data_IF_338538598796
#
_entry.id   IF_338538598796
#
_cell.length_a   1.000
_cell.length_b   1.000
_cell.length_c   1.000
_cell.angle_alpha   90.00
_cell.angle_beta   90.00
_cell.angle_gamma   90.00
#
_symmetry.space_group_name_H-M   'P 1'
#
loop_
_entity.id
_entity.type
_entity.pdbx_description
1 polymer ?
#
# COMPACT_ATOMS: atom_id res chain seq x y z
N UNK A 1 -12.82 -6.53 -0.92
CA UNK A 1 -11.88 -5.59 -1.26
C UNK A 1 -12.09 -4.14 -0.91
N UNK A 2 -13.05 -3.46 -1.04
CA UNK A 2 -13.45 -1.85 -0.58
C UNK A 2 -13.25 -1.84 0.97
N UNK A 3 -13.14 -2.53 2.06
CA UNK A 3 -12.94 -2.23 3.33
C UNK A 3 -11.64 -1.53 3.52
N UNK A 4 -10.28 -2.49 3.64
CA UNK A 4 -9.00 -2.30 3.44
C UNK A 4 -8.32 -1.35 2.71
N UNK A 5 -9.39 -1.03 1.15
CA UNK A 5 -8.47 0.06 0.83
C UNK A 5 -9.49 1.37 1.12
N UNK A 6 -11.06 1.74 1.95
CA UNK A 6 -10.89 2.71 2.72
C UNK A 6 -10.50 3.23 3.95
N UNK A 7 -10.24 1.80 4.89
CA UNK A 7 -9.14 2.37 5.44
C UNK A 7 -7.64 3.04 5.23
N UNK A 8 -7.36 2.57 4.64
CA UNK A 8 -5.53 2.53 3.86
C UNK A 8 -5.89 3.93 3.27
N UNK A 9 -7.10 4.55 2.76
CA UNK A 9 -7.25 5.90 2.06
C UNK A 9 -7.69 6.72 3.34
N UNK A 10 -8.22 6.43 4.11
CA UNK A 10 -8.86 7.24 5.61
C UNK A 10 -7.41 7.58 6.32
N UNK A 11 -6.74 6.73 6.79
CA UNK A 11 -5.36 6.53 7.34
C UNK A 11 -4.60 7.81 6.85
N UNK A 12 -4.70 7.29 5.46
CA UNK A 12 -3.60 8.50 4.93
C UNK A 12 -3.81 9.45 4.63
N UNK A 13 -4.93 10.03 4.65
CA UNK A 13 -6.05 11.52 4.99
C UNK A 13 -5.27 12.12 5.80
N UNK A 14 -5.51 11.36 7.13
CA UNK A 14 -4.63 11.89 8.65
C UNK A 14 -3.10 12.08 8.40
N UNK A 15 -2.26 11.64 7.60
CA UNK A 15 -0.82 12.18 7.81
C UNK A 15 -1.14 13.16 6.28
N UNK A 16 -1.30 13.65 6.11
CA UNK A 16 -1.23 14.48 5.18
C UNK A 16 -1.03 15.86 5.12
N UNK A 17 -0.39 17.05 5.56
CA UNK A 17 -0.78 18.20 5.71
C UNK A 17 -1.76 18.79 5.60
N UNK A 18 -2.27 20.09 5.86
CA UNK A 18 -3.24 20.80 5.42
C UNK A 18 -2.89 21.68 3.82
N UNK A 19 -3.58 22.02 3.14
CA UNK A 19 -3.84 22.76 2.26
C UNK A 19 -2.67 21.28 0.85
N UNK A 20 -1.96 20.75 1.30
CA UNK A 20 -0.86 19.79 0.06
C UNK A 20 -1.84 18.53 -0.15
N UNK A 21 -3.23 18.29 0.18
CA UNK A 21 -4.00 17.17 -0.07
C UNK A 21 -3.56 16.31 -1.31
N UNK A 22 -3.86 17.60 -2.43
CA UNK A 22 -4.27 16.90 -4.28
C UNK A 22 -2.57 16.82 -4.36
N UNK A 23 -1.49 16.96 -3.65
CA UNK A 23 -0.18 16.78 -4.36
C UNK A 23 -0.04 15.18 -3.76
N UNK A 24 -0.23 14.94 -2.30
CA UNK A 24 -0.10 13.61 -1.70
C UNK A 24 -1.05 12.58 -2.72
N UNK A 25 -2.07 13.28 -2.53
CA UNK A 25 -2.86 11.75 -3.22
C UNK A 25 -3.02 11.69 -4.65
N UNK A 26 -2.02 12.38 -5.53
CA UNK A 26 -2.14 12.33 -6.58
C UNK A 26 -0.78 11.16 -6.86
N UNK A 27 0.04 11.88 -5.82
CA UNK A 27 1.27 10.82 -5.71
C UNK A 27 1.30 9.45 -5.28
N UNK A 28 0.06 9.48 -4.24
CA UNK A 28 -0.52 8.02 -3.43
C UNK A 28 -1.32 7.05 -5.09
N UNK A 29 -2.08 7.67 -5.88
CA UNK A 29 -2.67 7.52 -6.89
C UNK A 29 -1.89 6.91 -7.92
N UNK A 30 -1.02 7.66 -8.45
CA UNK A 30 0.62 7.37 -9.66
C UNK A 30 1.38 6.11 -8.92
N UNK A 31 1.77 5.82 -7.64
CA UNK A 31 2.21 4.99 -6.75
C UNK A 31 1.24 3.27 -7.20
N UNK A 32 -0.30 3.74 -6.77
CA UNK A 32 -1.41 2.82 -7.11
C UNK A 32 -1.08 2.37 -8.23
N UNK A 33 -1.72 2.80 -9.21
CA UNK A 33 -1.32 2.78 -10.61
C UNK A 33 -0.07 1.90 -10.99
N UNK A 34 1.22 2.06 -10.61
CA UNK A 34 2.50 2.27 -10.91
C UNK A 34 2.83 1.22 -10.71
N UNK A 35 2.36 0.47 -9.61
CA UNK A 35 2.73 -0.79 -8.61
C UNK A 35 1.63 -1.84 -9.47
N UNK A 36 0.66 -1.75 -9.92
CA UNK A 36 -0.76 -2.57 -10.42
C UNK A 36 -0.06 -3.71 -11.54
N UNK A 37 0.79 -3.26 -12.36
CA UNK A 37 1.43 -3.97 -13.13
C UNK A 37 2.00 -4.86 -12.79
N UNK A 38 2.79 -4.66 -11.63
CA UNK A 38 4.29 -5.83 -11.16
C UNK A 38 3.86 -6.99 -10.41
N UNK A 39 2.48 -7.66 -10.13
CA UNK A 39 1.67 -8.13 -9.43
C UNK A 39 1.65 -9.40 -10.73
N UNK A 40 1.20 -8.94 -11.82
CA UNK A 40 1.05 -10.02 -13.06
C UNK A 40 2.23 -10.37 -13.21
N UNK A 41 2.75 -9.29 -13.60
CA UNK A 41 4.34 -9.40 -14.41
C UNK A 41 4.99 -10.27 -13.99
N UNK A 42 4.93 -10.47 -12.65
CA UNK A 42 6.05 -11.56 -11.31
C UNK A 42 5.59 -12.80 -11.44
N UNK A 43 3.99 -12.97 -11.49
CA UNK A 43 3.42 -13.92 -11.75
C UNK A 43 3.30 -15.10 -12.84
N UNK A 44 3.46 -13.46 -13.99
CA UNK A 44 3.78 -14.28 -15.76
C UNK A 44 5.14 -15.02 -15.66
N UNK A 45 5.78 -14.44 -14.84
CA UNK A 45 7.20 -14.53 -14.96
C UNK A 45 7.55 -15.99 -14.26
N UNK A 46 7.15 -16.12 -12.85
CA UNK A 46 6.89 -17.37 -12.15
C UNK A 46 6.61 -18.69 -12.81
N UNK A 47 5.33 -17.96 -13.87
CA UNK A 47 4.90 -19.21 -14.41
C UNK A 47 5.59 -19.76 -15.85
N UNK A 48 6.09 -18.60 -16.56
CA UNK A 48 6.72 -19.03 -17.67
C UNK A 48 7.73 -20.04 -17.15
N UNK A 49 9.02 -19.77 -15.80
CA UNK A 49 9.72 -20.03 -15.66
C UNK A 49 9.54 -21.65 -14.82
N UNK A 50 8.28 -21.93 -14.35
CA UNK A 50 8.09 -23.01 -13.49
C UNK A 50 7.07 -24.00 -14.01
N UNK A 51 6.27 -23.41 -14.86
CA UNK A 51 5.30 -24.16 -16.10
C UNK A 51 3.94 -24.58 -14.74
N UNK A 52 4.72 -24.00 -13.42
CA UNK A 52 3.18 -24.30 -12.46
C UNK A 52 2.75 -23.78 -11.96
N UNK A 53 1.20 -23.20 -11.60
CA UNK A 53 0.53 -22.72 -11.59
C UNK A 53 0.92 -21.97 -9.60
N UNK A 54 0.99 -23.23 -9.02
CA UNK A 54 1.06 -23.57 -7.33
C UNK A 54 1.71 -22.45 -7.05
N UNK A 55 3.24 -22.36 -7.90
CA UNK A 55 4.46 -21.49 -7.93
C UNK A 55 4.15 -19.94 -7.99
N UNK A 56 3.38 -20.26 -9.30
CA UNK A 56 2.84 -18.81 -9.47
C UNK A 56 1.86 -18.06 -8.71
N UNK A 57 1.01 -18.51 -7.97
CA UNK A 57 -0.10 -18.22 -7.23
C UNK A 57 1.52 -17.70 -6.02
N UNK A 58 2.01 -18.73 -5.18
CA UNK A 58 3.05 -18.25 -3.88
C UNK A 58 3.85 -17.02 -4.35
N UNK A 59 4.36 -16.81 -5.89
CA UNK A 59 5.18 -15.39 -5.94
C UNK A 59 4.44 -14.23 -5.83
N UNK A 60 3.16 -13.93 -5.93
CA UNK A 60 1.77 -12.82 -5.59
C UNK A 60 2.14 -12.94 -4.15
N UNK A 61 2.28 -14.58 -3.13
CA UNK A 61 1.94 -14.50 -1.93
C UNK A 61 3.30 -13.35 -1.41
N UNK A 62 4.54 -13.81 -2.41
CA UNK A 62 5.77 -12.52 -1.47
C UNK A 62 5.58 -11.41 -1.12
N UNK A 63 4.44 -10.72 -2.69
CA UNK A 63 4.42 -9.17 -2.17
C UNK A 63 3.09 -9.08 -1.24
N UNK A 64 2.30 -9.96 -0.58
CA UNK A 64 1.70 -9.40 0.45
C UNK A 64 2.45 -9.66 1.63
N UNK A 65 3.36 -10.41 2.23
CA UNK A 65 4.67 -10.60 2.71
C UNK A 65 5.14 -9.25 3.09
N UNK A 66 5.92 -8.54 1.91
CA UNK A 66 6.52 -7.62 1.58
C UNK A 66 5.61 -6.43 2.10
N UNK A 67 4.77 -6.36 1.53
CA UNK A 67 3.92 -5.51 2.19
C UNK A 67 3.15 -5.58 3.09
N UNK A 68 3.07 -6.30 4.26
CA UNK A 68 2.81 -6.49 5.64
C UNK A 68 3.93 -5.80 6.68
N UNK A 69 5.46 -6.53 6.11
CA UNK A 69 6.39 -6.53 6.60
C UNK A 69 6.65 -4.61 6.53
N UNK A 70 6.22 -4.31 5.26
CA UNK A 70 6.35 -2.97 5.30
C UNK A 70 5.35 -2.13 6.75
N UNK A 71 3.91 -2.80 6.03
CA UNK A 71 3.09 -2.04 7.23
C UNK A 71 3.89 -1.91 8.53
N UNK A 72 4.07 -2.94 9.09
CA UNK A 72 4.64 -3.27 10.10
C UNK A 72 5.78 -2.16 10.76
N UNK A 73 6.49 -1.49 10.03
CA UNK A 73 7.71 -0.37 9.97
C UNK A 73 6.89 1.05 9.81
N UNK A 74 5.93 1.42 9.64
CA UNK A 74 4.88 2.76 9.76
C UNK A 74 4.23 3.01 10.79
N UNK A 75 4.72 4.45 11.57
CA UNK A 75 4.60 4.45 12.79
C UNK A 75 3.25 5.68 11.79
N UNK A 76 1.81 5.04 12.26
CA UNK A 76 1.45 6.48 11.85
C UNK A 76 0.80 7.43 12.72
N UNK A 77 1.06 7.18 14.06
CA UNK A 77 1.08 7.57 15.25
C UNK A 77 1.73 9.86 14.72
N UNK A 78 3.17 9.10 14.55
CA UNK A 78 4.32 10.06 14.34
C UNK A 78 3.98 10.75 13.60
N UNK A 79 3.58 9.98 12.16
CA UNK A 79 2.94 10.73 10.69
C UNK A 79 2.05 11.74 11.18
N UNK A 80 0.95 11.58 11.71
CA UNK A 80 0.00 12.44 12.04
C UNK A 80 0.50 13.73 12.72
N UNK A 81 1.04 13.25 14.22
CA UNK A 81 1.88 14.63 14.36
C UNK A 81 2.66 15.41 14.01
N UNK A 82 3.51 14.81 13.14
CA UNK A 82 4.55 15.88 12.60
C UNK A 82 3.43 16.30 11.31
N UNK A 83 2.78 15.99 10.65
CA UNK A 83 1.74 16.52 9.86
C UNK A 83 0.77 17.83 10.19
N UNK A 84 0.86 17.77 11.38
CA UNK A 84 0.45 18.70 12.33
C UNK A 84 -1.10 18.66 12.10
N UNK A 85 -1.68 17.55 12.41
CA UNK A 85 -2.99 16.82 12.45
C UNK A 85 -3.01 16.51 14.01
N UNK A 86 -5.03 16.38 14.49
CA UNK A 86 -4.98 16.04 15.57
C UNK A 86 -5.20 14.23 15.49
N UNK A 87 -4.52 13.65 16.41
CA UNK A 87 -4.27 12.36 16.32
C UNK A 87 -6.16 11.61 17.15
N UNK A 88 -6.96 11.19 16.17
CA UNK A 88 -7.74 10.40 16.72
C UNK A 88 -7.50 9.71 17.90
N UNK A 89 -8.43 9.96 19.12
CA UNK A 89 -8.45 9.29 20.54
C UNK A 89 -8.40 7.54 20.34
N UNK A 90 -8.83 7.27 19.14
CA UNK A 90 -8.44 5.40 18.66
C UNK A 90 -8.47 5.51 17.71
N UNK A 91 -6.92 4.76 17.27
CA UNK A 91 -6.20 4.05 16.55
C UNK A 91 -6.95 2.65 16.34
#
# INVERSE_FOLDING_TARGET
>A
LGGSQALSRSLFSLMIPKGQEAEYFSLYEVSERGTSWLGPLLFGLALQYTGSYRIGILSVAVFFVLGLVLLIFVNAREAILEAGNEVPARL
#
